data_IF_809276189906
#
_entry.id   IF_809276189906
#
_cell.length_a   1.000
_cell.length_b   1.000
_cell.length_c   1.000
_cell.angle_alpha   90.00
_cell.angle_beta   90.00
_cell.angle_gamma   90.00
#
_symmetry.space_group_name_H-M   'P 1'
#
loop_
_entity.id
_entity.type
_entity.pdbx_description
1 polymer ?
#
# COMPACT_ATOMS: atom_id res chain seq x y z
N UNK A 1 -53.01 -25.67 6.97
CA UNK A 1 -53.24 -26.34 8.27
C UNK A 1 -51.67 -25.10 8.63
N UNK A 2 -52.36 -24.64 10.10
CA UNK A 2 -51.70 -24.29 11.36
C UNK A 2 -50.21 -23.40 11.16
N UNK A 3 -49.79 -22.24 11.01
CA UNK A 3 -49.04 -21.24 11.38
C UNK A 3 -48.19 -21.77 12.54
N UNK A 4 -46.74 -21.19 13.15
CA UNK A 4 -46.73 -21.20 14.74
C UNK A 4 -45.48 -20.53 14.75
N UNK A 5 -45.42 -18.95 15.10
CA UNK A 5 -45.20 -18.02 15.62
C UNK A 5 -44.29 -18.21 16.97
N UNK A 6 -43.49 -18.17 17.25
CA UNK A 6 -43.14 -17.44 18.99
C UNK A 6 -41.56 -17.09 18.79
N UNK A 7 -40.99 -15.66 18.94
CA UNK A 7 -41.47 -14.28 20.33
C UNK A 7 -41.00 -14.82 21.41
N UNK A 8 -39.93 -13.72 21.42
CA UNK A 8 -39.36 -13.12 23.14
C UNK A 8 -39.09 -14.20 24.24
N UNK A 9 -37.86 -14.01 24.84
CA UNK A 9 -37.98 -13.25 26.28
C UNK A 9 -36.36 -12.86 26.60
N UNK A 10 -36.61 -11.39 26.92
CA UNK A 10 -35.44 -10.69 27.86
C UNK A 10 -35.86 -10.07 29.21
N UNK A 11 -35.18 -10.94 30.66
CA UNK A 11 -35.79 -10.15 31.75
C UNK A 11 -34.89 -9.09 31.94
N UNK A 12 -35.99 -8.12 31.74
CA UNK A 12 -35.99 -6.55 33.08
C UNK A 12 -35.57 -7.41 34.74
N UNK A 13 -35.17 -6.34 34.94
CA UNK A 13 -35.44 -6.76 36.98
C UNK A 13 -35.20 -4.78 37.20
N UNK A 14 -35.87 -4.50 37.92
CA UNK A 14 -35.88 -3.27 38.67
C UNK A 14 -36.49 -3.92 40.07
N UNK A 15 -35.78 -3.64 40.84
CA UNK A 15 -36.84 -3.19 42.41
C UNK A 15 -36.16 -2.13 43.15
N UNK A 16 -37.19 -1.67 43.69
CA UNK A 16 -37.71 0.17 44.19
C UNK A 16 -37.28 -0.31 45.70
N UNK A 17 -37.25 1.03 46.79
CA UNK A 17 -37.60 1.01 47.35
C UNK A 17 -36.98 0.77 48.92
N UNK A 18 -36.88 1.85 50.01
CA UNK A 18 -37.06 0.97 51.50
C UNK A 18 -36.25 1.98 51.91
N UNK A 19 -36.34 2.98 52.90
CA UNK A 19 -35.70 4.20 53.49
C UNK A 19 -36.01 3.55 55.02
N UNK A 20 -35.00 3.68 56.11
CA UNK A 20 -34.88 3.14 57.48
C UNK A 20 -33.44 3.93 58.31
N UNK A 21 -33.70 4.70 58.98
CA UNK A 21 -32.32 5.19 59.53
C UNK A 21 -32.58 4.40 60.83
N UNK A 22 -31.30 4.16 61.58
CA UNK A 22 -31.28 3.77 62.79
C UNK A 22 -29.07 4.17 63.32
N UNK A 23 -28.82 4.03 64.35
CA UNK A 23 -27.95 5.21 65.31
C UNK A 23 -26.41 4.58 65.13
N UNK A 24 -25.97 5.44 65.73
CA UNK A 24 -24.26 5.97 65.43
C UNK A 24 -23.62 5.12 66.21
N UNK A 25 -22.56 3.90 65.57
CA UNK A 25 -21.70 3.22 66.16
C UNK A 25 -20.25 3.82 66.07
N UNK A 26 -19.64 3.82 67.27
CA UNK A 26 -17.82 4.54 67.62
C UNK A 26 -16.92 3.80 66.22
N UNK A 27 -16.12 4.98 66.61
CA UNK A 27 -14.98 4.48 65.74
C UNK A 27 -14.14 3.67 65.31
N UNK A 28 -13.99 2.58 64.53
CA UNK A 28 -13.40 1.53 63.84
C UNK A 28 -11.85 1.92 63.95
N UNK A 29 -10.88 0.95 64.57
CA UNK A 29 -9.29 1.19 63.98
C UNK A 29 -9.64 1.46 62.65
N UNK A 30 -8.22 2.35 62.39
CA UNK A 30 -7.50 3.06 61.30
C UNK A 30 -7.24 2.11 60.56
N UNK A 31 -7.62 1.91 59.48
CA UNK A 31 -6.99 0.44 58.13
C UNK A 31 -5.12 1.71 57.57
N UNK A 32 -4.36 0.08 57.28
CA UNK A 32 -3.43 0.77 56.75
C UNK A 32 -3.54 1.82 55.36
N UNK A 33 -3.18 2.77 55.80
CA UNK A 33 -2.73 3.59 54.43
C UNK A 33 -2.28 2.31 52.75
N UNK A 34 -3.39 2.79 52.20
CA UNK A 34 -3.36 1.96 50.69
C UNK A 34 -2.05 3.09 49.96
N UNK A 35 -0.94 2.10 49.80
CA UNK A 35 -0.39 2.73 49.10
C UNK A 35 -1.24 3.23 47.09
N UNK A 36 -0.68 4.55 46.71
CA UNK A 36 -1.50 4.51 45.39
C UNK A 36 -0.88 3.66 44.67
N UNK A 37 -1.79 3.22 43.79
CA UNK A 37 -1.97 1.83 42.62
C UNK A 37 -0.97 3.23 41.65
N UNK A 38 -0.21 2.68 41.08
CA UNK A 38 -0.26 3.16 39.80
C UNK A 38 -0.88 3.16 38.62
N UNK A 39 -1.32 4.62 38.72
CA UNK A 39 -2.20 4.99 37.86
C UNK A 39 -1.62 4.51 36.24
N UNK A 40 -2.79 3.64 35.88
CA UNK A 40 -2.48 2.83 34.14
C UNK A 40 -2.94 4.19 33.72
N UNK A 41 -2.45 4.54 32.54
CA UNK A 41 -2.42 5.89 31.63
C UNK A 41 -3.79 5.42 31.30
N UNK A 42 -4.64 6.47 31.65
CA UNK A 42 -5.83 6.69 31.08
C UNK A 42 -5.78 6.53 29.57
N UNK A 43 -6.82 5.40 29.08
CA UNK A 43 -6.65 5.05 27.64
C UNK A 43 -7.37 6.40 26.86
N UNK A 44 -6.47 7.13 25.59
CA UNK A 44 -6.59 8.50 25.35
C UNK A 44 -8.17 8.06 24.63
N UNK A 45 -9.28 8.93 25.01
CA UNK A 45 -10.76 8.46 24.03
C UNK A 45 -10.18 8.21 22.87
N UNK A 46 -10.93 7.77 22.01
CA UNK A 46 -10.98 7.28 20.56
C UNK A 46 -11.02 8.30 19.57
N UNK A 47 -11.54 9.72 20.10
CA UNK A 47 -11.50 10.88 19.46
C UNK A 47 -10.54 11.79 19.31
N UNK A 48 -10.06 11.86 20.13
CA UNK A 48 -8.51 12.82 20.16
C UNK A 48 -8.24 13.21 18.66
N UNK A 49 -8.14 14.09 18.02
CA UNK A 49 -7.98 14.29 16.52
C UNK A 49 -6.21 13.87 16.32
N UNK A 50 -6.07 12.63 15.42
CA UNK A 50 -4.41 12.40 15.20
C UNK A 50 -4.02 13.34 14.40
N UNK A 51 -3.42 14.63 14.78
CA UNK A 51 -2.29 14.79 13.82
C UNK A 51 -1.95 14.26 12.35
N UNK A 52 -2.47 14.28 10.91
CA UNK A 52 -2.34 13.44 10.06
C UNK A 52 -0.55 14.05 9.76
N UNK A 53 0.17 12.70 9.43
CA UNK A 53 1.48 12.57 9.44
C UNK A 53 1.89 13.57 7.89
N UNK A 54 2.80 14.49 8.65
CA UNK A 54 3.40 15.31 7.37
C UNK A 54 4.64 14.02 6.17
N UNK A 55 3.61 14.55 5.33
CA UNK A 55 3.75 14.14 3.69
C UNK A 55 5.10 14.78 3.10
N UNK A 56 6.22 13.92 2.84
CA UNK A 56 7.20 14.84 2.06
C UNK A 56 7.13 13.78 0.96
N UNK A 57 7.42 13.85 -0.36
CA UNK A 57 7.52 13.50 -1.79
C UNK A 57 8.75 13.45 -1.85
N UNK A 58 9.85 12.92 -1.86
CA UNK A 58 11.38 13.32 -1.92
C UNK A 58 11.75 12.41 -3.70
N UNK A 59 10.67 12.19 -4.53
CA UNK A 59 10.64 11.46 -5.60
C UNK A 59 10.16 12.14 -6.93
N UNK A 60 10.52 11.69 -8.25
CA UNK A 60 9.56 12.41 -9.04
C UNK A 60 8.29 11.91 -9.30
N UNK A 61 7.98 10.68 -9.07
CA UNK A 61 6.64 10.34 -8.68
C UNK A 61 5.44 10.67 -8.60
N UNK A 62 4.32 11.44 -9.32
CA UNK A 62 3.10 12.12 -8.57
C UNK A 62 2.43 11.05 -7.09
N UNK A 63 2.42 11.36 -6.79
CA UNK A 63 1.72 10.99 -4.97
C UNK A 63 0.32 11.23 -4.82
N UNK A 64 -0.21 10.13 -3.94
CA UNK A 64 -1.76 11.08 -3.03
C UNK A 64 -1.95 10.23 -1.86
N UNK A 65 -1.97 10.94 -0.59
CA UNK A 65 -1.81 10.43 0.51
C UNK A 65 -4.03 9.93 0.49
N UNK A 66 -3.99 8.70 1.02
CA UNK A 66 -5.55 8.04 1.35
C UNK A 66 -5.71 7.84 2.67
N UNK A 67 -6.40 7.88 3.32
CA UNK A 67 -6.97 7.03 4.89
C UNK A 67 -8.19 5.65 4.29
N UNK A 68 -8.47 4.64 4.65
CA UNK A 68 -8.68 3.12 4.39
C UNK A 68 -9.03 2.77 5.57
N UNK A 69 -9.67 1.60 5.60
CA UNK A 69 -10.36 1.05 7.04
C UNK A 69 -10.67 -0.17 6.92
N UNK A 70 -10.08 -1.47 7.31
CA UNK A 70 -10.12 -2.63 7.46
C UNK A 70 -10.11 -3.35 8.53
N UNK A 71 -11.05 -4.75 8.69
CA UNK A 71 -10.52 -5.53 9.74
C UNK A 71 -9.61 -5.09 10.74
N UNK A 72 -8.14 -4.84 10.18
CA UNK A 72 -7.14 -4.52 10.83
C UNK A 72 -6.56 -3.03 11.42
N UNK A 73 -7.99 -2.48 11.19
CA UNK A 73 -8.21 -0.74 11.76
C UNK A 73 -7.79 -0.15 10.71
N UNK A 74 -8.19 1.61 11.13
CA UNK A 74 -7.30 2.36 9.86
C UNK A 74 -6.60 2.67 9.81
N UNK A 75 -5.88 2.81 8.17
CA UNK A 75 -4.53 2.80 7.78
C UNK A 75 -4.67 4.09 7.06
N UNK A 76 -3.05 4.44 6.88
CA UNK A 76 -2.87 5.42 5.75
C UNK A 76 -2.65 4.71 4.67
N UNK A 77 -2.79 5.06 3.15
CA UNK A 77 -2.59 4.59 1.86
C UNK A 77 -1.99 5.18 1.33
N UNK A 78 -0.52 5.16 1.22
CA UNK A 78 0.56 6.38 0.61
C UNK A 78 0.66 5.68 -1.26
N UNK A 79 -0.23 6.59 -2.16
CA UNK A 79 -0.15 6.08 -3.53
C UNK A 79 0.78 6.70 -4.26
N UNK A 80 1.84 6.20 -5.67
CA UNK A 80 2.29 6.25 -6.22
C UNK A 80 2.80 5.91 -7.85
N UNK A 81 2.45 7.13 -8.76
CA UNK A 81 2.46 6.39 -10.33
C UNK A 81 3.89 6.34 -10.80
N UNK A 82 4.58 5.33 -11.37
CA UNK A 82 5.52 5.67 -12.05
C UNK A 82 5.37 5.17 -13.43
N UNK A 83 5.53 6.30 -14.26
CA UNK A 83 5.69 6.19 -16.36
C UNK A 83 6.43 5.85 -16.53
N UNK A 84 6.65 4.83 -17.48
CA UNK A 84 7.96 3.80 -18.20
C UNK A 84 7.63 4.16 -19.74
N UNK A 85 8.66 4.51 -20.78
CA UNK A 85 8.81 3.84 -22.14
C UNK A 85 9.37 2.80 -22.40
N UNK A 86 8.68 2.27 -23.02
CA UNK A 86 8.67 0.76 -23.44
C UNK A 86 9.94 1.52 -24.89
N UNK A 87 11.16 0.22 -24.50
CA UNK A 87 12.42 0.56 -25.47
C UNK A 87 12.48 -0.73 -26.78
N UNK A 88 12.85 -0.46 -27.56
CA UNK A 88 12.41 -1.26 -28.96
C UNK A 88 13.00 -2.66 -28.48
N UNK A 89 13.91 -3.35 -27.43
CA UNK A 89 14.20 -4.66 -26.85
C UNK A 89 12.94 -4.80 -25.82
N UNK A 90 12.10 -3.56 -25.52
CA UNK A 90 11.21 -4.14 -24.34
C UNK A 90 11.69 -3.82 -22.96
N UNK A 91 12.76 -3.19 -22.93
CA UNK A 91 13.21 -2.46 -21.47
C UNK A 91 12.49 -1.55 -21.10
N UNK A 92 12.47 -1.17 -20.30
CA UNK A 92 11.30 -0.27 -19.68
C UNK A 92 12.28 0.87 -19.02
N UNK A 93 12.49 2.30 -19.42
CA UNK A 93 13.08 3.29 -19.11
C UNK A 93 12.07 3.82 -18.33
N UNK A 94 12.70 4.93 -17.37
CA UNK A 94 11.86 6.04 -16.56
C UNK A 94 11.51 7.11 -17.43
N UNK A 95 10.25 7.57 -17.84
CA UNK A 95 9.81 8.84 -18.85
C UNK A 95 9.97 10.02 -17.79
N UNK A 96 9.99 11.29 -18.20
CA UNK A 96 9.94 12.63 -17.43
C UNK A 96 8.51 12.57 -16.82
N UNK A 97 8.60 12.32 -15.52
CA UNK A 97 7.49 12.64 -14.39
C UNK A 97 6.47 13.47 -14.39
N UNK A 98 7.16 14.62 -14.88
CA UNK A 98 6.46 16.32 -14.87
C UNK A 98 5.49 16.23 -16.21
N UNK A 99 4.41 16.92 -15.59
CA UNK A 99 3.18 16.95 -16.62
C UNK A 99 3.11 17.68 -17.88
N UNK A 100 4.28 17.13 -18.77
CA UNK A 100 4.28 18.22 -19.77
C UNK A 100 3.95 17.08 -21.06
N UNK A 101 4.66 15.93 -20.95
CA UNK A 101 4.92 14.78 -22.22
C UNK A 101 5.13 13.50 -21.69
N UNK A 102 5.39 13.49 -20.48
CA UNK A 102 6.06 11.94 -19.93
C UNK A 102 5.45 10.88 -19.23
N UNK A 103 4.45 11.83 -18.24
CA UNK A 103 4.26 11.43 -16.87
C UNK A 103 2.68 10.84 -17.06
N UNK A 104 1.80 9.45 -16.67
CA UNK A 104 0.64 9.91 -15.93
C UNK A 104 0.48 10.52 -14.95
N UNK A 105 -0.48 11.73 -14.77
CA UNK A 105 -0.93 12.55 -13.70
C UNK A 105 -1.74 11.23 -12.47
N UNK A 106 -1.93 11.51 -11.04
CA UNK A 106 -2.65 11.46 -10.67
C UNK A 106 -3.99 12.38 -11.10
N UNK A 107 -4.80 11.73 -10.06
CA UNK A 107 -6.52 12.09 -10.70
C UNK A 107 -6.62 13.77 -9.62
N UNK A 108 -6.86 14.78 -10.77
CA UNK A 108 -6.89 15.89 -9.56
C UNK A 108 -7.95 15.90 -8.85
N UNK A 109 -7.90 17.22 -7.61
CA UNK A 109 -8.13 16.88 -6.32
C UNK A 109 -9.62 17.36 -6.22
N UNK A 110 -10.20 17.97 -7.74
CA UNK A 110 -11.77 17.84 -7.44
C UNK A 110 -12.41 16.22 -7.79
N UNK A 111 -11.79 15.71 -8.97
CA UNK A 111 -11.80 14.36 -9.31
C UNK A 111 -11.83 13.24 -7.69
N UNK A 112 -10.98 13.58 -7.02
CA UNK A 112 -10.64 12.74 -5.89
C UNK A 112 -11.52 13.05 -4.23
N UNK A 113 -12.06 14.24 -4.51
CA UNK A 113 -13.50 14.78 -3.63
C UNK A 113 -14.47 14.33 -3.73
N UNK A 114 -15.00 14.12 -5.48
CA UNK A 114 -16.40 13.18 -5.43
C UNK A 114 -16.35 11.77 -4.83
N UNK A 115 -17.11 11.67 -4.04
CA UNK A 115 -17.18 10.47 -3.52
C UNK A 115 -17.53 9.30 -4.09
N UNK A 116 -17.73 9.60 -5.60
CA UNK A 116 -18.14 8.29 -5.97
C UNK A 116 -16.64 7.81 -6.65
N UNK A 117 -17.07 6.27 -6.76
CA UNK A 117 -15.86 5.55 -7.19
C UNK A 117 -16.29 5.30 -8.69
N UNK A 118 -15.68 6.29 -9.43
CA UNK A 118 -15.89 6.49 -10.87
C UNK A 118 -15.14 5.97 -11.55
N UNK A 119 -15.72 4.62 -12.66
CA UNK A 119 -14.89 3.94 -13.37
C UNK A 119 -15.16 4.72 -14.87
N UNK A 120 -14.85 5.92 -15.48
CA UNK A 120 -14.63 6.18 -16.24
C UNK A 120 -13.10 6.40 -16.60
N UNK A 121 -12.74 6.22 -17.49
CA UNK A 121 -11.23 6.35 -17.79
C UNK A 121 -10.95 8.08 -19.01
N UNK A 122 -9.91 8.57 -17.74
CA UNK A 122 -9.32 9.87 -18.38
C UNK A 122 -7.63 9.90 -18.32
N UNK A 123 -7.59 11.15 -18.64
CA UNK A 123 -5.79 10.35 -19.03
C UNK A 123 -4.74 10.33 -17.77
N UNK A 124 -5.51 10.34 -16.26
CA UNK A 124 -4.86 9.62 -15.42
C UNK A 124 -5.69 8.09 -15.02
N UNK A 125 -6.19 7.45 -15.96
CA UNK A 125 -6.57 5.95 -15.39
C UNK A 125 -8.49 6.44 -14.91
N UNK A 126 -8.86 5.35 -14.01
CA UNK A 126 -10.13 5.95 -13.63
C UNK A 126 -10.07 5.91 -12.19
N UNK A 127 -10.70 7.32 -11.32
CA UNK A 127 -10.51 7.73 -10.05
C UNK A 127 -10.28 6.43 -9.48
N UNK A 128 -11.42 5.27 -9.17
CA UNK A 128 -12.00 4.05 -8.68
C UNK A 128 -10.29 3.44 -8.46
N UNK A 129 -9.68 3.56 -9.73
CA UNK A 129 -8.42 2.61 -9.22
C UNK A 129 -7.36 3.41 -8.21
N UNK A 130 -7.40 4.73 -7.84
CA UNK A 130 -6.50 5.98 -7.24
C UNK A 130 -7.03 5.69 -6.16
N UNK A 131 -8.40 6.02 -5.49
CA UNK A 131 -9.35 5.66 -4.74
C UNK A 131 -9.30 4.50 -4.18
N UNK A 132 -8.97 3.37 -4.16
CA UNK A 132 -9.29 1.89 -3.53
C UNK A 132 -7.82 1.94 -2.60
N UNK A 133 -7.97 1.96 -1.49
CA UNK A 133 -7.02 2.05 -0.43
C UNK A 133 -6.14 0.80 -0.24
N UNK A 134 -6.02 -0.59 -0.87
CA UNK A 134 -5.63 -1.11 -1.21
C UNK A 134 -5.89 -2.40 -1.97
N UNK A 135 -4.54 -2.68 -2.63
CA UNK A 135 -4.99 -4.23 -3.37
C UNK A 135 -4.09 -5.38 -3.04
N UNK A 136 -4.31 -5.94 -2.78
CA UNK A 136 -3.87 -7.36 -2.43
C UNK A 136 -2.91 -8.27 -3.62
N UNK A 137 -2.79 -7.96 -4.60
CA UNK A 137 -2.18 -7.98 -6.08
C UNK A 137 -2.29 -6.58 -6.85
N UNK A 138 -1.46 -7.64 -7.63
CA UNK A 138 -1.18 -6.61 -8.97
C UNK A 138 -2.53 -6.91 -10.35
N UNK A 139 -3.38 -5.67 -10.75
CA UNK A 139 -3.73 -5.95 -11.77
C UNK A 139 -3.00 -5.53 -13.12
N UNK A 140 -3.59 -6.22 -14.41
CA UNK A 140 -2.82 -5.94 -15.54
C UNK A 140 -3.99 -5.29 -16.78
N UNK A 141 -3.56 -4.00 -17.36
CA UNK A 141 -4.44 -3.93 -18.38
C UNK A 141 -3.66 -3.84 -19.56
N UNK A 142 -3.65 -4.31 -20.88
CA UNK A 142 -3.18 -3.71 -21.78
C UNK A 142 -3.79 -3.80 -23.09
N UNK A 143 -3.60 -2.27 -23.59
CA UNK A 143 -4.03 -1.71 -24.58
C UNK A 143 -3.24 -1.97 -26.09
N UNK A 144 -4.06 -2.45 -27.25
CA UNK A 144 -3.57 -2.96 -28.64
C UNK A 144 -2.45 -4.50 -28.12
N UNK A 145 -3.16 -5.00 -27.77
CA UNK A 145 -2.13 -6.45 -27.25
C UNK A 145 -2.93 -7.15 -26.16
N UNK A 146 -2.46 -8.42 -25.60
CA UNK A 146 -3.18 -8.90 -24.55
C UNK A 146 -1.77 -9.72 -23.42
N UNK A 147 -2.06 -9.56 -22.15
CA UNK A 147 -1.28 -10.79 -21.39
C UNK A 147 -0.82 -11.91 -21.81
N UNK A 148 0.20 -12.35 -21.82
CA UNK A 148 0.48 -13.81 -22.02
C UNK A 148 1.61 -14.42 -21.10
N UNK A 149 1.85 -13.87 -20.61
CA UNK A 149 2.31 -14.32 -19.26
C UNK A 149 2.89 -13.40 -18.14
N UNK A 150 3.66 -13.25 -17.07
CA UNK A 150 4.64 -12.76 -16.28
C UNK A 150 5.50 -13.73 -15.75
N UNK A 151 6.48 -12.83 -15.18
CA UNK A 151 7.75 -13.65 -14.43
C UNK A 151 8.44 -13.01 -13.48
N UNK A 152 8.27 -13.01 -12.10
CA UNK A 152 9.48 -12.68 -11.19
C UNK A 152 10.06 -13.41 -10.67
N UNK A 153 11.77 -13.49 -10.33
CA UNK A 153 12.58 -14.52 -9.48
C UNK A 153 12.74 -15.59 -10.29
N UNK A 154 13.11 -15.29 -11.49
CA UNK A 154 13.11 -16.55 -12.92
C UNK A 154 11.94 -16.98 -12.45
N UNK A 155 11.31 -17.48 -12.10
CA UNK A 155 9.47 -18.19 -12.33
C UNK A 155 8.46 -17.46 -13.11
N UNK A 156 7.52 -18.62 -13.72
CA UNK A 156 6.46 -17.69 -14.38
C UNK A 156 5.37 -17.23 -13.18
N UNK A 157 4.52 -15.94 -13.33
CA UNK A 157 3.51 -16.10 -12.13
C UNK A 157 2.07 -16.21 -12.95
N UNK A 158 1.42 -16.67 -12.32
CA UNK A 158 0.23 -17.18 -12.47
C UNK A 158 -0.87 -16.11 -12.56
N UNK A 159 -1.51 -16.00 -13.60
CA UNK A 159 -2.27 -14.63 -13.87
C UNK A 159 -3.65 -14.91 -14.43
N UNK A 160 -4.90 -14.68 -13.44
CA UNK A 160 -6.32 -14.92 -13.64
C UNK A 160 -6.88 -14.16 -14.89
N UNK A 161 -7.58 -14.39 -16.01
CA UNK A 161 -8.67 -13.50 -16.55
C UNK A 161 -9.28 -12.96 -15.21
N UNK A 162 -9.69 -11.04 -15.58
CA UNK A 162 -10.66 -10.83 -14.74
C UNK A 162 -12.42 -11.08 -15.70
N UNK A 163 -13.12 -11.01 -14.92
CA UNK A 163 -14.27 -10.54 -15.68
C UNK A 163 -15.27 -9.78 -15.32
N UNK A 164 -16.13 -8.74 -16.11
CA UNK A 164 -16.57 -8.17 -16.16
C UNK A 164 -17.77 -7.84 -15.00
N UNK A 165 -17.65 -7.05 -14.04
CA UNK A 165 -18.71 -7.48 -13.28
C UNK A 165 -19.28 -5.62 -12.79
N UNK A 166 -20.08 -5.87 -12.59
CA UNK A 166 -20.79 -4.50 -12.50
C UNK A 166 -20.57 -2.80 -12.88
N UNK A 167 -21.47 -2.01 -13.81
CA UNK A 167 -20.90 -1.16 -14.48
C UNK A 167 -19.62 -0.80 -14.92
N UNK A 168 -18.97 -1.81 -15.80
CA UNK A 168 -17.85 -1.73 -16.51
C UNK A 168 -16.39 -1.83 -15.16
N UNK A 169 -16.46 -2.53 -13.96
CA UNK A 169 -15.65 -2.72 -13.12
C UNK A 169 -14.88 -4.11 -13.80
N UNK A 170 -13.96 -4.72 -13.06
CA UNK A 170 -13.62 -5.94 -13.43
C UNK A 170 -13.10 -6.62 -12.02
N UNK A 171 -13.49 -7.67 -12.23
CA UNK A 171 -13.18 -8.34 -11.13
C UNK A 171 -12.70 -10.10 -11.20
N UNK A 172 -11.91 -11.20 -10.44
CA UNK A 172 -11.90 -11.99 -10.19
C UNK A 172 -13.13 -12.87 -10.20
N UNK A 173 -13.76 -13.47 -10.77
CA UNK A 173 -14.93 -14.46 -10.21
C UNK A 173 -14.71 -16.31 -10.31
N UNK A 174 -13.79 -16.48 -10.79
CA UNK A 174 -13.88 -17.95 -10.86
C UNK A 174 -13.23 -18.82 -9.84
N UNK A 175 -13.33 -20.35 -9.93
CA UNK A 175 -13.74 -21.18 -8.95
C UNK A 175 -12.95 -21.08 -7.44
N UNK A 176 -11.66 -20.71 -8.00
CA UNK A 176 -10.44 -20.23 -6.79
C UNK A 176 -9.93 -18.97 -6.41
N UNK A 177 -11.56 -17.86 -6.68
CA UNK A 177 -11.44 -16.56 -5.99
C UNK A 177 -11.26 -16.56 -4.26
N UNK A 178 -10.48 -15.21 -3.72
CA UNK A 178 -10.23 -15.20 -2.64
C UNK A 178 -11.67 -14.86 -2.10
N UNK A 179 -12.06 -15.05 -0.82
CA UNK A 179 -12.58 -14.67 0.14
C UNK A 179 -13.01 -12.97 0.34
N UNK A 180 -12.28 -12.18 -0.20
CA UNK A 180 -12.16 -10.63 -0.45
C UNK A 180 -11.27 -10.53 -2.24
N UNK A 181 -12.37 -10.25 -3.34
CA UNK A 181 -11.90 -10.01 -3.68
C UNK A 181 -11.66 -8.46 -4.66
N UNK A 182 -11.17 -7.76 -5.07
CA UNK A 182 -10.98 -6.37 -5.74
C UNK A 182 -10.74 -6.14 -6.89
N UNK A 183 -11.89 -5.12 -7.36
CA UNK A 183 -12.25 -4.51 -8.46
C UNK A 183 -11.54 -3.59 -9.12
N UNK A 184 -11.46 -3.86 -10.71
CA UNK A 184 -10.52 -2.50 -10.92
C UNK A 184 -11.23 -2.04 -12.16
N UNK A 185 -11.10 -0.56 -12.40
CA UNK A 185 -11.47 0.08 -13.60
C UNK A 185 -10.58 -0.25 -14.67
N UNK A 186 -11.06 -0.81 -15.97
CA UNK A 186 -9.96 -1.61 -17.45
C UNK A 186 -9.96 -0.15 -17.87
N UNK A 187 -8.84 0.60 -17.44
CA UNK A 187 -8.36 1.78 -17.88
C UNK A 187 -6.77 1.65 -18.44
N UNK A 188 -6.15 2.32 -19.14
CA UNK A 188 -5.09 2.33 -19.81
C UNK A 188 -4.93 3.70 -20.46
N UNK A 189 -4.32 4.83 -19.30
CA UNK A 189 -4.61 6.23 -19.61
C UNK A 189 -6.31 6.61 -19.49
N UNK A 190 -6.95 7.27 -20.37
CA UNK A 190 -8.37 7.50 -21.02
C UNK A 190 -8.67 7.01 -22.19
N UNK A 191 -8.35 5.49 -22.10
CA UNK A 191 -9.16 4.45 -23.11
C UNK A 191 -9.20 2.97 -22.13
N UNK A 192 -10.61 2.98 -22.45
CA UNK A 192 -11.12 1.65 -21.64
C UNK A 192 -10.91 0.17 -22.89
N UNK A 193 -10.37 -0.43 -22.07
CA UNK A 193 -9.92 -2.08 -22.31
C UNK A 193 -11.03 -3.26 -22.07
N UNK A 194 -11.57 -3.89 -22.75
CA UNK A 194 -12.58 -5.02 -22.55
C UNK A 194 -11.78 -6.42 -21.65
N UNK A 195 -10.60 -6.69 -21.44
CA UNK A 195 -9.89 -7.34 -20.92
C UNK A 195 -8.68 -7.23 -19.92
N UNK A 196 -8.62 -8.06 -19.18
CA UNK A 196 -7.40 -7.47 -17.66
C UNK A 196 -7.32 -8.64 -17.22
N UNK A 197 -6.25 -8.96 -16.07
CA UNK A 197 -5.75 -9.70 -15.41
C UNK A 197 -5.23 -9.15 -14.25
N UNK A 198 -5.47 -10.47 -13.28
CA UNK A 198 -4.73 -10.28 -12.06
C UNK A 198 -3.50 -11.32 -11.64
N UNK A 199 -2.73 -11.24 -11.25
CA UNK A 199 -1.51 -12.06 -11.06
C UNK A 199 -1.53 -12.40 -9.49
N UNK A 200 -1.40 -13.76 -9.32
CA UNK A 200 -1.98 -13.97 -7.83
C UNK A 200 -0.79 -13.67 -7.03
N UNK A 201 -0.11 -12.41 -6.85
CA UNK A 201 0.90 -11.86 -6.51
C UNK A 201 1.17 -10.17 -6.85
N UNK A 202 1.62 -9.94 -5.78
CA UNK A 202 2.65 -8.58 -6.49
C UNK A 202 3.64 -8.30 -7.29
N UNK A 203 3.85 -8.10 -8.70
CA UNK A 203 4.86 -7.64 -9.30
C UNK A 203 5.87 -7.26 -8.76
N UNK A 204 7.30 -7.66 -8.47
CA UNK A 204 8.26 -7.39 -7.98
C UNK A 204 8.85 -6.47 -9.03
N UNK A 205 10.21 -5.63 -8.32
CA UNK A 205 11.09 -5.59 -8.70
C UNK A 205 11.76 -6.18 -9.84
N UNK A 206 12.18 -5.76 -11.01
CA UNK A 206 12.66 -6.95 -12.05
C UNK A 206 12.19 -7.64 -12.38
N UNK A 207 10.33 -7.84 -11.83
CA UNK A 207 9.48 -8.49 -12.45
C UNK A 207 9.66 -8.13 -14.12
N UNK A 208 8.49 -9.34 -14.85
CA UNK A 208 8.37 -8.93 -16.32
C UNK A 208 7.36 -9.59 -16.36
N UNK A 209 6.48 -8.70 -17.53
CA UNK A 209 5.48 -8.47 -18.03
C UNK A 209 5.54 -9.17 -20.09
N UNK A 210 5.06 -10.75 -19.97
CA UNK A 210 5.23 -11.02 -21.40
C UNK A 210 3.58 -10.44 -21.76
N UNK A 211 3.82 -9.75 -23.20
CA UNK A 211 2.68 -9.17 -23.72
C UNK A 211 2.59 -9.37 -25.10
N UNK A 212 1.60 -10.04 -26.27
CA UNK A 212 1.39 -10.00 -27.02
C UNK A 212 0.84 -8.89 -28.23
N UNK A 213 1.20 -8.08 -28.68
CA UNK A 213 0.64 -7.37 -29.75
C UNK A 213 -0.37 -7.93 -30.24
N UNK A 214 -1.64 -6.94 -30.94
CA UNK A 214 -2.50 -7.36 -31.88
C UNK A 214 -1.93 -7.23 -33.35
N UNK A 215 -2.15 -8.36 -33.89
CA UNK A 215 -1.70 -8.26 -35.56
C UNK A 215 -3.05 -8.50 -36.48
N UNK A 216 -2.90 -7.62 -36.99
CA UNK A 216 -4.44 -7.79 -38.39
C UNK A 216 -3.52 -8.68 -39.27
N UNK A 217 -4.07 -9.96 -39.07
CA UNK A 217 -4.20 -10.81 -40.16
C UNK A 217 -2.56 -12.22 -39.70
N UNK A 218 -2.52 -12.40 -38.34
CA UNK A 218 -1.34 -13.07 -38.07
C UNK A 218 -0.84 -13.09 -36.41
N UNK A 219 0.40 -14.13 -36.17
CA UNK A 219 0.28 -13.95 -34.88
C UNK A 219 1.19 -12.60 -34.75
N UNK A 220 1.04 -11.71 -33.49
CA UNK A 220 1.54 -10.78 -33.34
C UNK A 220 3.39 -10.89 -32.70
N UNK A 221 4.02 -9.89 -32.34
CA UNK A 221 5.19 -9.75 -31.63
C UNK A 221 4.66 -9.60 -30.04
N UNK A 222 5.46 -11.21 -29.41
CA UNK A 222 5.69 -10.78 -27.74
C UNK A 222 6.97 -10.03 -27.84
N UNK A 223 6.67 -9.00 -26.68
CA UNK A 223 7.36 -8.44 -26.30
C UNK A 223 7.94 -8.80 -24.58
N UNK A 224 9.17 -8.86 -24.10
CA UNK A 224 9.35 -9.13 -22.70
C UNK A 224 9.24 -7.61 -21.88
N UNK A 225 8.52 -7.11 -21.33
CA UNK A 225 8.33 -6.08 -20.45
C UNK A 225 9.20 -6.24 -19.58
N UNK A 226 10.21 -5.47 -18.95
CA UNK A 226 11.51 -5.60 -18.17
C UNK A 226 11.01 -4.52 -16.88
N UNK A 227 10.62 -4.63 -15.66
CA UNK A 227 10.73 -4.09 -14.84
C UNK A 227 12.28 -3.17 -14.45
N UNK A 228 12.83 -2.37 -14.32
CA UNK A 228 14.27 -1.68 -13.74
C UNK A 228 14.22 -2.78 -12.78
N UNK A 229 15.36 -3.24 -12.77
CA UNK A 229 16.02 -3.34 -11.11
C UNK A 229 17.45 -2.49 -10.79
N UNK A 230 17.97 -1.92 -9.88
CA UNK A 230 16.48 -1.74 -8.64
C UNK A 230 15.82 -0.67 -9.40
N UNK A 231 14.02 -0.96 -8.83
CA UNK A 231 13.33 0.36 -8.79
C UNK A 231 12.13 -0.32 -7.54
N UNK A 232 12.72 0.85 -6.75
CA UNK A 232 12.77 0.36 -5.05
C UNK A 232 11.39 1.75 -5.00
N UNK A 233 10.10 2.22 -4.93
CA UNK A 233 9.36 3.20 -4.11
C UNK A 233 9.37 2.52 -2.88
N UNK A 234 9.65 3.39 -1.86
CA UNK A 234 8.95 3.04 -0.17
C UNK A 234 8.95 4.58 0.62
N UNK A 235 8.50 3.85 1.87
CA UNK A 235 8.18 5.04 2.46
C UNK A 235 8.96 4.89 3.45
N UNK A 236 9.99 5.87 4.06
CA UNK A 236 10.62 6.36 5.42
C UNK A 236 9.45 6.59 6.65
N UNK A 237 9.12 5.91 7.15
CA UNK A 237 8.05 6.40 8.57
C UNK A 237 8.70 6.53 9.25
N UNK A 238 8.06 7.49 9.99
CA UNK A 238 9.08 8.53 11.14
C UNK A 238 7.87 8.45 12.10
N UNK A 239 7.58 7.65 13.25
CA UNK A 239 6.77 7.37 14.10
C UNK A 239 6.99 8.48 15.18
N UNK A 240 5.90 8.51 16.14
CA UNK A 240 6.08 10.17 17.32
C UNK A 240 7.69 9.26 18.37
N UNK A 241 7.48 7.86 18.27
CA UNK A 241 8.10 7.36 19.19
C UNK A 241 9.43 7.58 18.83
N UNK A 242 9.90 8.04 17.44
CA UNK A 242 11.64 8.30 17.22
C UNK A 242 11.84 7.21 15.74
N UNK A 243 11.04 6.32 16.22
CA UNK A 243 11.31 4.61 15.19
C UNK A 243 11.39 5.54 13.86
N UNK A 244 12.30 4.92 12.85
CA UNK A 244 12.42 5.26 11.68
C UNK A 244 12.95 3.98 10.72
N UNK A 245 11.71 3.70 9.98
CA UNK A 245 10.94 2.56 9.51
C UNK A 245 10.68 2.37 7.97
N UNK A 246 11.97 2.03 7.31
CA UNK A 246 11.83 1.94 5.35
C UNK A 246 10.51 0.45 5.46
N UNK A 247 9.79 1.03 4.31
CA UNK A 247 8.46 0.22 4.01
C UNK A 247 8.40 0.06 2.87
N UNK A 248 8.46 -0.86 1.87
CA UNK A 248 8.11 -1.06 0.43
C UNK A 248 6.50 -0.93 0.53
N UNK A 249 6.94 0.05 -0.96
CA UNK A 249 5.26 -0.21 -1.79
C UNK A 249 5.29 -1.44 -2.72
N UNK A 250 4.37 -1.62 -3.44
CA UNK A 250 3.36 -2.87 -4.20
C UNK A 250 3.11 -1.99 -5.50
N UNK A 251 3.96 -2.78 -6.64
CA UNK A 251 2.89 -2.53 -7.54
C UNK A 251 1.58 -3.48 -7.58
N UNK A 252 0.47 -2.65 -7.65
CA UNK A 252 -0.64 -2.95 -7.43
C UNK A 252 -1.67 -3.07 -9.09
N UNK A 253 -0.96 -1.80 -9.61
CA UNK A 253 -1.69 -1.64 -11.14
C UNK A 253 -0.40 -1.71 -12.01
N UNK A 254 -0.43 -2.17 -13.19
CA UNK A 254 0.09 -2.02 -13.90
C UNK A 254 -0.32 -2.10 -15.53
N UNK A 255 -0.55 -0.50 -16.43
CA UNK A 255 -1.63 -0.12 -17.85
C UNK A 255 -0.52 -0.52 -18.60
N UNK A 256 -0.50 -0.91 -19.98
CA UNK A 256 0.85 -0.88 -20.99
C UNK A 256 -0.05 -0.61 -22.00
N UNK A 257 0.31 0.63 -23.19
CA UNK A 257 -0.19 1.07 -23.63
C UNK A 257 1.00 0.86 -24.85
N UNK A 258 0.39 0.05 -25.74
CA UNK A 258 1.39 -0.78 -26.71
C UNK A 258 1.46 -0.01 -28.05
N UNK A 259 0.44 0.87 -28.20
CA UNK A 259 0.55 2.20 -29.43
C UNK A 259 1.22 3.04 -28.99
N UNK A 260 1.12 3.74 -27.75
CA UNK A 260 2.23 4.82 -27.20
C UNK A 260 3.54 4.35 -26.54
N UNK A 261 3.69 3.23 -26.79
CA UNK A 261 5.03 2.73 -26.05
C UNK A 261 5.57 3.00 -24.57
N UNK A 262 4.07 3.07 -23.91
CA UNK A 262 3.72 3.33 -22.54
C UNK A 262 3.67 2.26 -21.41
N UNK A 263 4.01 2.31 -20.26
CA UNK A 263 4.41 1.53 -19.01
C UNK A 263 3.55 2.31 -18.08
N UNK A 264 2.57 2.31 -17.37
CA UNK A 264 2.72 3.13 -15.88
C UNK A 264 1.83 1.75 -14.60
N UNK A 265 2.93 2.44 -13.75
CA UNK A 265 2.64 0.99 -12.57
C UNK A 265 1.83 2.24 -11.42
N UNK A 266 1.22 1.80 -10.53
CA UNK A 266 0.62 2.23 -9.73
C UNK A 266 1.14 1.27 -8.00
N UNK A 267 1.55 2.48 -7.48
CA UNK A 267 2.20 1.32 -6.31
C UNK A 267 1.84 2.40 -5.40
N UNK A 268 1.48 1.25 -4.49
CA UNK A 268 0.81 1.65 -2.97
C UNK A 268 1.61 0.94 -1.51
N UNK A 269 1.34 1.38 -0.77
CA UNK A 269 1.88 0.95 0.58
C UNK A 269 0.84 1.45 1.99
N UNK A 270 0.57 0.87 2.85
CA UNK A 270 -0.38 0.70 3.44
C UNK A 270 0.42 0.71 4.90
N UNK A 271 -0.01 1.83 5.94
CA UNK A 271 0.03 1.90 7.25
C UNK A 271 -0.25 2.26 8.30
N UNK A 272 -0.92 1.71 9.50
CA UNK A 272 -1.23 1.47 10.66
C UNK A 272 -1.23 3.18 11.15
N UNK A 273 -2.44 3.82 11.39
CA UNK A 273 -2.88 4.97 11.89
C UNK A 273 -2.28 5.11 13.15
N UNK A 274 -2.06 3.88 13.96
CA UNK A 274 -1.89 3.98 15.22
C UNK A 274 -0.87 2.65 15.38
N UNK A 275 0.51 2.19 15.78
CA UNK A 275 1.29 3.67 16.55
C UNK A 275 1.89 4.89 15.46
N UNK A 276 1.08 6.35 15.95
CA UNK A 276 0.99 7.34 15.88
C UNK A 276 2.46 7.57 15.05
N UNK A 277 2.37 7.63 13.43
CA UNK A 277 3.38 8.40 12.55
C UNK A 277 3.50 10.11 12.32
N UNK A 278 4.73 10.71 12.87
CA UNK A 278 4.93 12.01 12.58
C UNK A 278 5.21 12.31 11.04
N UNK A 279 6.27 11.31 10.48
CA UNK A 279 5.85 12.05 9.21
C UNK A 279 6.38 10.66 8.32
N UNK A 280 6.04 10.72 6.88
CA UNK A 280 6.01 9.85 5.86
C UNK A 280 6.82 10.71 4.57
N UNK A 281 8.15 9.85 4.41
CA UNK A 281 8.87 10.22 3.54
C UNK A 281 8.65 9.57 2.10
N UNK A 282 8.58 9.65 1.33
CA UNK A 282 8.16 9.04 0.07
C UNK A 282 9.38 8.50 -0.67
N UNK A 283 10.26 7.81 -0.78
CA UNK A 283 11.35 7.69 -1.50
C UNK A 283 12.03 6.43 -2.32
N UNK A 284 12.68 6.59 -3.36
CA UNK A 284 13.07 5.88 -4.37
C UNK A 284 14.28 5.61 -4.86
N UNK A 285 14.49 4.21 -4.91
CA UNK A 285 15.45 3.70 -5.56
C UNK A 285 15.48 3.59 -6.60
N UNK A 286 16.55 4.23 -8.02
CA UNK A 286 16.58 3.78 -8.91
C UNK A 286 18.27 3.17 -9.56
N UNK A 287 18.19 2.13 -10.79
CA UNK A 287 19.87 2.65 -11.53
C UNK A 287 20.38 3.75 -11.36
N UNK A 288 21.56 3.73 -10.90
CA UNK A 288 22.52 4.46 -11.43
C UNK A 288 22.02 5.83 -9.87
N UNK A 289 21.33 5.69 -9.31
CA UNK A 289 21.21 6.78 -8.10
C UNK A 289 22.83 7.50 -7.49
N UNK A 290 22.85 8.50 -7.31
CA UNK A 290 24.15 9.47 -7.13
C UNK A 290 23.94 9.43 -5.60
N UNK A 291 24.83 9.77 -5.12
CA UNK A 291 25.43 9.82 -3.85
C UNK A 291 24.80 11.29 -3.16
N UNK A 292 24.14 11.40 -2.09
CA UNK A 292 24.01 12.94 -1.37
C UNK A 292 25.16 13.67 -1.33
N UNK A 293 25.05 14.96 -1.04
CA UNK A 293 26.09 15.81 -1.01
C UNK A 293 26.57 15.34 0.42
N UNK A 294 27.97 15.22 0.42
CA UNK A 294 28.77 14.96 0.90
C UNK A 294 28.67 13.24 1.24
N UNK A 295 28.04 12.59 0.85
CA UNK A 295 28.24 10.98 1.22
C UNK A 295 29.14 10.50 -0.16
N UNK A 296 30.21 10.09 0.55
CA UNK A 296 31.22 8.94 -0.70
C UNK A 296 30.10 7.77 -1.48
N UNK A 297 30.88 7.95 -2.89
CA UNK A 297 30.10 6.52 -3.55
C UNK A 297 30.08 4.96 -2.60
N UNK A 298 31.00 5.03 -1.89
CA UNK A 298 31.45 3.47 -1.26
C UNK A 298 29.97 3.53 0.00
N UNK A 299 29.35 4.80 0.65
CA UNK A 299 28.88 4.61 1.60
C UNK A 299 27.39 4.87 0.96
N UNK A 300 27.03 5.35 -0.04
CA UNK A 300 26.02 5.39 -1.13
C UNK A 300 25.73 3.90 -1.28
N UNK A 301 26.81 3.50 -1.72
CA UNK A 301 26.28 1.61 -2.29
C UNK A 301 25.92 0.79 -1.15
N UNK A 302 26.94 1.02 -0.01
CA UNK A 302 26.49 0.41 1.47
C UNK A 302 25.37 0.24 1.76
N UNK A 303 24.94 1.63 1.82
CA UNK A 303 23.43 2.11 2.07
C UNK A 303 22.48 1.61 1.40
N UNK A 304 22.06 1.62 0.13
CA UNK A 304 21.31 1.03 -1.22
C UNK A 304 21.43 -0.05 -0.83
N UNK A 305 22.54 -0.73 -1.08
CA UNK A 305 22.24 -2.46 -0.72
C UNK A 305 21.62 -2.71 0.35
N UNK A 306 21.61 -2.47 1.72
CA UNK A 306 21.34 -2.59 3.16
C UNK A 306 19.82 -1.56 3.14
N UNK A 307 19.54 -0.65 1.92
CA UNK A 307 17.95 -0.18 2.22
C UNK A 307 17.75 -1.95 1.55
N UNK A 308 18.19 -1.73 0.12
CA UNK A 308 17.17 -2.99 -0.73
C UNK A 308 16.78 -4.02 0.01
N UNK A 309 18.07 -4.89 0.82
CA UNK A 309 17.92 -5.88 1.30
C UNK A 309 17.17 -6.27 2.71
N UNK A 310 16.25 -4.96 3.16
CA UNK A 310 15.92 -4.95 3.84
C UNK A 310 14.12 -4.07 3.72
N UNK A 311 14.14 -3.73 2.38
CA UNK A 311 12.92 -3.87 1.96
C UNK A 311 12.67 -5.02 1.68
N UNK A 312 13.22 -5.94 1.19
CA UNK A 312 13.00 -7.63 0.47
C UNK A 312 12.53 -8.44 1.75
N UNK A 313 12.88 -8.02 3.12
CA UNK A 313 12.23 -8.59 4.19
C UNK A 313 10.71 -8.60 4.46
N UNK A 314 10.21 -7.45 3.99
CA UNK A 314 8.92 -7.18 4.39
C UNK A 314 7.75 -7.70 3.81
N UNK A 315 7.17 -8.82 4.09
CA UNK A 315 6.75 -9.94 3.45
C UNK A 315 5.13 -9.36 2.99
N UNK A 316 4.59 -9.31 1.77
CA UNK A 316 3.66 -8.57 1.80
C UNK A 316 2.07 -8.81 2.49
N UNK A 317 1.34 -7.65 2.30
CA UNK A 317 -0.01 -7.71 3.56
C UNK A 317 -0.39 -8.93 3.25
N UNK A 318 -1.09 -9.98 3.50
CA UNK A 318 -2.29 -10.70 3.72
C UNK A 318 -3.19 -10.63 4.55
N UNK A 319 -4.72 -10.97 3.50
CA UNK A 319 -6.13 -10.81 4.78
C UNK A 319 -6.16 -9.54 5.06
N UNK A 320 -5.74 -8.64 5.02
CA UNK A 320 -5.25 -6.85 5.70
C UNK A 320 -4.33 -6.22 5.02
N UNK A 321 -4.89 -4.83 4.97
CA UNK A 321 -4.56 -4.22 3.96
C UNK A 321 -3.10 -3.51 4.95
N UNK A 322 -2.71 -3.52 6.00
CA UNK A 322 -1.36 -3.03 6.96
C UNK A 322 -0.02 -3.77 6.17
N UNK A 323 0.77 -3.07 6.01
CA UNK A 323 1.91 -3.91 5.47
C UNK A 323 2.96 -4.39 6.92
N UNK A 324 3.10 -5.48 6.63
CA UNK A 324 3.51 -6.26 8.17
C UNK A 324 4.88 -5.47 8.99
N UNK A 325 5.53 -5.12 8.47
CA UNK A 325 6.86 -4.22 8.75
C UNK A 325 6.95 -2.88 8.95
N UNK A 326 5.43 -2.19 8.97
CA UNK A 326 5.20 -0.98 9.20
C UNK A 326 5.19 -0.71 10.97
N UNK A 327 6.27 -1.11 11.40
CA UNK A 327 5.98 -1.59 13.19
C UNK A 327 7.41 -0.81 13.09
N UNK A 328 6.85 0.02 14.63
CA UNK A 328 7.63 0.58 14.87
C UNK A 328 8.65 0.21 16.25
N UNK A 329 8.58 -0.93 16.88
CA UNK A 329 9.58 -2.17 17.19
C UNK A 329 10.02 -2.91 16.30
N UNK A 330 10.19 -3.08 14.78
CA UNK A 330 11.38 -3.86 14.13
C UNK A 330 12.12 -2.75 14.03
N UNK A 331 14.30 -3.34 13.86
CA UNK A 331 14.59 -2.81 13.95
C UNK A 331 15.24 -3.43 12.46
N UNK A 332 15.62 -1.79 11.73
CA UNK A 332 15.71 -2.44 10.27
C UNK A 332 17.74 -2.11 10.05
N UNK A 333 18.11 -2.76 9.14
CA UNK A 333 19.42 -2.95 8.91
C UNK A 333 20.10 -1.40 9.55
N UNK A 334 20.94 -1.29 10.48
CA UNK A 334 21.93 -0.27 10.88
C UNK A 334 22.38 0.11 10.08
N UNK A 335 22.84 -0.50 8.98
CA UNK A 335 23.45 0.26 7.79
C UNK A 335 22.82 1.21 6.98
N UNK A 336 21.93 1.51 6.88
CA UNK A 336 20.61 2.49 6.53
C UNK A 336 20.87 3.56 6.96
N UNK A 337 21.24 4.28 8.20
CA UNK A 337 21.18 5.03 8.99
C UNK A 337 23.12 5.39 8.89
N UNK A 338 23.52 4.29 9.49
CA UNK A 338 25.03 4.56 9.98
C UNK A 338 26.26 3.81 8.75
N UNK A 339 27.25 4.45 8.96
CA UNK A 339 28.08 3.77 8.21
C UNK A 339 28.90 2.10 8.98
N UNK A 340 29.46 1.37 8.39
CA UNK A 340 30.23 -0.03 8.98
C UNK A 340 31.11 0.32 10.45
N UNK A 341 31.69 1.73 9.99
CA UNK A 341 33.03 2.13 11.00
C UNK A 341 31.80 2.24 12.21
N UNK A 342 31.01 3.65 11.67
CA UNK A 342 29.97 3.66 12.66
C UNK A 342 29.01 2.92 13.59
N UNK A 343 28.71 1.66 13.15
CA UNK A 343 28.35 0.38 13.20
C UNK A 343 29.28 -0.55 14.40
N UNK A 344 30.43 -0.54 14.33
CA UNK A 344 31.24 -1.23 14.73
C UNK A 344 31.89 -0.21 16.12
N UNK A 345 31.74 1.33 16.29
CA UNK A 345 31.78 1.66 17.11
C UNK A 345 30.98 1.73 18.14
N UNK A 346 29.99 1.69 17.51
CA UNK A 346 28.77 1.61 18.62
C UNK A 346 28.47 0.04 19.47
N UNK A 347 28.64 -0.95 18.60
CA UNK A 347 28.49 -2.21 18.73
C UNK A 347 30.29 -2.81 20.44
N UNK A 348 31.04 -1.94 19.99
CA UNK A 348 31.87 -0.99 21.34
C UNK A 348 31.66 -1.44 22.46
N UNK A 349 30.64 -0.60 22.18
CA UNK A 349 30.29 0.78 23.36
C UNK A 349 29.26 0.13 24.35
N UNK A 350 28.52 -1.05 23.24
CA UNK A 350 27.37 -1.77 24.83
C UNK A 350 28.18 -3.01 24.91
#
# INVERSE_FOLDING_TARGET
MLLRSLVLAMPLSLVLAGCATAPPQAPAPSQPQDQPRPEVPAKAPADAPHAEPEVANLTPLPSLLLIGEDAAGRYYSMVAKATFTIEADGRLSLADQGGGHGGEPMAPQADMQDQSMSTECKPYGAVANQRTTWFPYTGVFVRGGTLVGARADGADVAAKALTEHEGAQMLYTGKDADATEYYYAPCVGAQRVSTGWRLDRYLPDGGQLRVRADARGGKGQTLELKIPKPFAPFVLVRYQSGAMIPVPMRAVLATVDLAERRVVMQYQGTYAVEPAIRKMELRLIVPGSRPSEGETAARHAERTQAQLRDLARCAPPKGHAIEPCANPQRTPDPLIFYSSQQVRERAKRR
#
